data_IF_357054366505
#
_entry.id   IF_357054366505
#
_cell.length_a   1.000
_cell.length_b   1.000
_cell.length_c   1.000
_cell.angle_alpha   90.00
_cell.angle_beta   90.00
_cell.angle_gamma   90.00
#
_symmetry.space_group_name_H-M   'P 1'
#
loop_
_entity.id
_entity.type
_entity.pdbx_description
1 polymer ?
#
# COMPACT_ATOMS: atom_id res chain seq x y z
N UNK A 1 11.30 10.13 19.04
CA UNK A 1 11.17 10.86 17.79
C UNK A 1 10.38 9.51 17.30
N UNK A 2 9.33 9.87 16.43
CA UNK A 2 8.98 8.21 15.47
C UNK A 2 9.70 8.33 13.88
N UNK A 3 10.17 7.57 13.30
CA UNK A 3 10.62 7.34 12.14
C UNK A 3 10.27 7.16 11.03
N UNK A 4 8.28 7.21 11.10
CA UNK A 4 7.24 6.96 10.13
C UNK A 4 6.59 8.32 11.03
N UNK A 5 6.20 9.20 10.34
CA UNK A 5 5.11 10.08 10.93
C UNK A 5 4.04 10.13 9.80
N UNK A 6 3.12 10.93 9.83
CA UNK A 6 2.19 11.43 9.00
C UNK A 6 2.31 12.30 7.67
N UNK A 7 3.30 12.57 7.83
CA UNK A 7 4.30 13.91 6.97
C UNK A 7 5.40 13.04 6.51
N UNK A 8 5.55 11.88 6.62
CA UNK A 8 6.45 11.29 6.18
C UNK A 8 6.98 11.42 4.63
N UNK A 9 7.81 11.29 4.48
CA UNK A 9 8.41 11.81 2.73
C UNK A 9 7.98 13.11 2.54
N UNK A 10 7.15 14.09 3.33
CA UNK A 10 6.58 15.36 2.88
C UNK A 10 7.67 16.07 3.65
N UNK A 11 8.38 16.95 2.49
CA UNK A 11 9.37 18.01 2.97
C UNK A 11 9.03 19.58 3.44
N UNK A 12 7.89 19.60 2.81
CA UNK A 12 7.55 21.38 2.82
C UNK A 12 6.15 21.35 3.01
N UNK A 13 5.49 22.60 3.58
CA UNK A 13 4.41 22.94 3.93
C UNK A 13 3.20 22.50 2.95
N UNK A 14 4.25 23.11 1.52
CA UNK A 14 3.38 23.09 -0.04
C UNK A 14 2.63 21.25 -0.03
N UNK A 15 4.28 20.31 0.15
CA UNK A 15 3.85 18.89 0.09
C UNK A 15 2.65 18.29 0.99
N UNK A 16 2.74 18.87 2.26
CA UNK A 16 1.84 18.40 3.36
C UNK A 16 0.53 19.20 2.97
N UNK A 17 0.42 20.72 2.50
CA UNK A 17 -1.07 20.88 2.09
C UNK A 17 -1.71 19.94 0.86
N UNK A 18 -0.77 19.49 0.00
CA UNK A 18 -1.17 18.87 -1.43
C UNK A 18 -1.64 17.24 -0.81
N UNK A 19 -0.53 16.87 -0.08
CA UNK A 19 -0.77 15.24 0.09
C UNK A 19 -1.95 15.54 1.16
N UNK A 20 -1.97 16.00 2.22
CA UNK A 20 -3.52 15.79 3.34
C UNK A 20 -4.99 16.34 2.77
N UNK A 21 -4.42 17.28 1.84
CA UNK A 21 -5.82 18.12 1.99
C UNK A 21 -6.62 17.44 0.15
N UNK A 22 -5.65 17.32 -0.40
CA UNK A 22 -6.01 16.35 -1.72
C UNK A 22 -5.80 15.05 -2.00
N UNK A 23 -4.43 14.97 -2.53
CA UNK A 23 -4.29 13.56 -2.79
C UNK A 23 -4.47 12.28 -1.82
N UNK A 24 -4.83 12.37 -0.46
CA UNK A 24 -4.50 11.21 0.29
C UNK A 24 -6.26 10.88 0.34
N UNK A 25 -7.57 11.83 0.25
CA UNK A 25 -8.23 11.34 0.17
C UNK A 25 -9.09 11.06 -1.41
N UNK A 26 -8.68 10.83 -2.19
CA UNK A 26 -8.66 10.27 -4.11
C UNK A 26 -8.49 8.50 -3.56
N UNK A 27 -9.56 8.24 -4.34
CA UNK A 27 -9.41 6.72 -5.05
C UNK A 27 -8.65 6.13 -5.74
N UNK A 28 -8.22 5.06 -5.12
CA UNK A 28 -7.27 4.27 -6.13
C UNK A 28 -7.58 3.84 -7.49
N UNK A 29 -7.30 3.98 -8.47
CA UNK A 29 -7.38 3.59 -9.92
C UNK A 29 -6.33 2.82 -10.24
N UNK A 30 -6.14 1.13 -9.70
CA UNK A 30 -4.73 0.77 -9.99
C UNK A 30 -5.05 -0.28 -11.41
N UNK A 31 -4.85 0.30 -12.81
CA UNK A 31 -5.15 -0.19 -14.07
C UNK A 31 -3.79 -1.62 -14.18
N UNK A 32 -3.12 -1.36 -13.90
CA UNK A 32 -2.18 -2.43 -13.76
C UNK A 32 -1.54 -3.42 -12.65
N UNK A 33 -2.44 -4.28 -12.64
CA UNK A 33 -1.69 -5.25 -11.18
C UNK A 33 -1.58 -6.74 -11.53
N UNK A 34 -1.17 -7.68 -10.28
CA UNK A 34 -0.88 -9.04 -10.67
C UNK A 34 -1.61 -9.53 -9.99
N UNK A 35 -2.51 -9.15 -9.07
CA UNK A 35 -3.31 -9.47 -8.13
C UNK A 35 -4.28 -10.87 -8.24
N UNK A 36 -3.89 -11.82 -8.07
CA UNK A 36 -4.52 -13.32 -8.70
C UNK A 36 -6.26 -13.16 -8.33
N UNK A 37 -7.38 -13.59 -9.69
CA UNK A 37 -8.53 -13.22 -9.71
C UNK A 37 -9.36 -14.14 -8.81
N UNK A 38 -8.96 -15.31 -8.64
CA UNK A 38 -9.37 -16.49 -7.65
C UNK A 38 -9.30 -16.18 -6.47
N UNK A 39 -8.53 -15.08 -5.97
CA UNK A 39 -8.27 -14.61 -4.73
C UNK A 39 -9.12 -13.81 -3.97
N UNK A 40 -9.73 -12.68 -4.77
CA UNK A 40 -10.37 -11.87 -5.19
C UNK A 40 -12.06 -12.20 -5.20
N UNK A 41 -11.82 -13.18 -6.33
CA UNK A 41 -13.75 -14.11 -6.36
C UNK A 41 -14.10 -14.65 -5.26
N UNK A 42 -12.88 -15.31 -4.49
CA UNK A 42 -13.40 -15.73 -3.30
C UNK A 42 -13.18 -15.45 -1.76
N UNK A 43 -12.76 -13.98 -2.16
CA UNK A 43 -12.45 -13.17 -0.73
C UNK A 43 -11.79 -13.80 0.40
N UNK A 44 -10.52 -14.52 -0.48
CA UNK A 44 -9.61 -15.41 0.31
C UNK A 44 -8.94 -14.94 1.57
N UNK A 45 -9.18 -15.48 2.83
CA UNK A 45 -8.81 -15.31 3.78
C UNK A 45 -7.79 -16.14 3.99
N UNK A 46 -5.97 -15.48 4.41
CA UNK A 46 -5.00 -15.96 4.91
C UNK A 46 -5.05 -16.45 6.21
N UNK A 47 -4.05 -17.58 6.29
CA UNK A 47 -4.08 -18.10 7.66
C UNK A 47 -2.99 -17.44 8.50
N UNK A 48 -1.93 -17.16 8.16
CA UNK A 48 -1.24 -16.28 8.85
C UNK A 48 -0.54 -15.06 7.84
N UNK A 49 0.33 -14.33 8.78
CA UNK A 49 1.34 -13.28 7.96
C UNK A 49 2.07 -14.20 6.88
N UNK A 50 2.70 -14.90 6.98
CA UNK A 50 4.28 -15.63 6.20
C UNK A 50 3.14 -15.55 4.86
N UNK A 51 1.75 -16.35 4.56
CA UNK A 51 1.10 -16.09 3.13
C UNK A 51 1.26 -15.17 2.77
N UNK A 52 0.30 -13.74 3.29
CA UNK A 52 -0.12 -12.60 3.13
C UNK A 52 1.52 -11.83 2.43
N UNK A 53 2.54 -11.88 3.10
CA UNK A 53 3.44 -11.28 2.94
C UNK A 53 4.83 -11.83 2.53
N UNK A 54 5.01 -13.21 2.43
CA UNK A 54 5.93 -13.72 1.62
C UNK A 54 5.59 -14.68 0.42
N UNK A 55 4.56 -15.23 0.15
CA UNK A 55 4.32 -15.62 -1.11
C UNK A 55 4.28 -14.80 -2.63
N UNK A 56 4.03 -13.60 -2.61
CA UNK A 56 4.44 -13.40 -3.47
C UNK A 56 5.20 -11.90 -3.62
N UNK A 57 5.26 -10.89 -4.46
CA UNK A 57 6.60 -10.24 -4.78
C UNK A 57 7.84 -10.50 -3.97
N UNK A 58 9.01 -10.63 -5.10
CA UNK A 58 9.48 -11.47 -5.09
C UNK A 58 10.77 -10.80 -3.91
N UNK A 59 10.99 -9.10 -3.77
CA UNK A 59 11.73 -8.06 -3.18
C UNK A 59 12.06 -9.09 -2.09
N UNK A 60 11.92 -9.54 -1.17
CA UNK A 60 12.28 -10.01 -0.46
C UNK A 60 12.94 -11.24 0.21
N UNK A 61 13.13 -11.82 -1.31
CA UNK A 61 13.68 -13.06 -1.70
C UNK A 61 14.86 -12.98 -2.06
N UNK A 62 14.85 -11.77 -2.67
CA UNK A 62 16.02 -11.24 -3.27
C UNK A 62 16.96 -10.38 -2.45
#
# INVERSE_FOLDING_TARGET
MSFITDDFLLQNDTGCTLYHEYAKSEPIFDYHCHLPPQDVAHNRRFTNLFEIWLEGGHYKWR
#
